data_IF_598628555669
#
_entry.id   IF_598628555669
#
_cell.length_a   1.000
_cell.length_b   1.000
_cell.length_c   1.000
_cell.angle_alpha   90.00
_cell.angle_beta   90.00
_cell.angle_gamma   90.00
#
_symmetry.space_group_name_H-M   'P 1'
#
loop_
_entity.id
_entity.type
_entity.pdbx_description
1 polymer ?
#
# COMPACT_ATOMS: atom_id res chain seq x y z
N UNK A 1 12.49 0.50 10.36
CA UNK A 1 11.63 -0.42 9.88
C UNK A 1 9.76 0.64 10.18
N UNK A 2 9.05 0.79 9.45
CA UNK A 2 8.02 0.98 9.42
C UNK A 2 6.93 0.35 10.60
N UNK A 3 6.99 2.40 10.77
CA UNK A 3 6.04 1.72 12.79
C UNK A 3 4.90 2.59 12.15
N UNK A 4 4.10 1.73 13.54
CA UNK A 4 2.53 2.42 13.23
C UNK A 4 1.77 2.14 11.77
N UNK A 5 1.18 3.03 11.68
CA UNK A 5 0.06 3.10 10.44
C UNK A 5 0.28 2.57 9.43
N UNK A 6 1.62 2.95 8.71
CA UNK A 6 2.23 2.47 7.77
C UNK A 6 2.58 1.24 7.40
N UNK A 7 3.22 0.81 9.10
CA UNK A 7 3.60 -0.94 8.95
C UNK A 7 2.67 -2.08 7.98
N UNK A 8 0.88 -1.50 7.96
CA UNK A 8 -0.10 -2.19 8.37
C UNK A 8 -0.71 -1.54 6.35
N UNK A 9 -0.42 -1.06 6.28
CA UNK A 9 -0.95 -0.12 5.30
C UNK A 9 0.29 -0.72 3.73
N UNK A 10 1.14 -0.82 3.89
CA UNK A 10 2.27 -1.09 2.63
C UNK A 10 2.02 -2.45 2.80
N UNK A 11 2.08 -3.52 3.03
CA UNK A 11 1.74 -4.82 2.86
C UNK A 11 0.75 -5.66 2.21
N UNK A 12 -0.62 -4.50 2.54
CA UNK A 12 -1.73 -4.79 1.89
C UNK A 12 -1.60 -4.06 0.56
N UNK A 13 -1.30 -2.75 0.07
CA UNK A 13 -1.24 -2.09 -0.90
C UNK A 13 -0.02 -2.53 -1.85
N UNK A 14 1.02 -3.38 -1.23
CA UNK A 14 1.72 -3.90 -2.28
C UNK A 14 0.85 -5.32 -3.03
N UNK A 15 0.56 -6.25 -1.70
CA UNK A 15 -0.10 -7.20 -2.52
C UNK A 15 -1.12 -7.14 -3.50
N UNK A 16 -2.12 -5.85 -3.48
CA UNK A 16 -3.44 -5.19 -4.12
C UNK A 16 -2.50 -4.99 -5.54
N UNK A 17 -1.70 -4.43 -5.35
CA UNK A 17 -1.15 -3.88 -6.65
C UNK A 17 -0.01 -4.83 -7.50
N UNK A 18 0.43 -5.89 -7.05
CA UNK A 18 1.02 -7.21 -7.19
C UNK A 18 0.14 -7.86 -8.10
N UNK A 19 -1.32 -8.58 -7.51
CA UNK A 19 -2.07 -8.61 -7.75
C UNK A 19 -2.98 -7.97 -9.23
N UNK A 20 -2.93 -6.97 -8.89
CA UNK A 20 -3.84 -6.11 -10.65
C UNK A 20 -2.85 -5.85 -11.39
N UNK A 21 -1.39 -6.04 -11.16
CA UNK A 21 -0.24 -6.12 -12.37
C UNK A 21 -0.36 -7.46 -12.90
N UNK A 22 -0.46 -8.47 -12.35
CA UNK A 22 -0.16 -10.15 -12.64
C UNK A 22 -1.68 -10.49 -13.57
N UNK A 23 -2.92 -9.63 -13.33
CA UNK A 23 -4.16 -9.87 -14.27
C UNK A 23 -4.13 -9.02 -15.30
N UNK A 24 -3.03 -7.55 -15.37
CA UNK A 24 -2.93 -6.62 -16.48
C UNK A 24 -2.08 -7.46 -17.39
N UNK A 25 -0.85 -8.23 -16.63
CA UNK A 25 -0.20 -9.01 -17.91
C UNK A 25 -0.77 -10.08 -18.60
N UNK A 26 -1.76 -10.33 -17.74
CA UNK A 26 -2.87 -12.13 -18.34
C UNK A 26 -3.34 -11.45 -19.42
N UNK A 27 -4.48 -10.12 -19.74
CA UNK A 27 -5.47 -9.75 -19.98
C UNK A 27 -3.99 -8.97 -21.17
N UNK A 28 -2.77 -8.05 -21.39
CA UNK A 28 -1.54 -7.92 -22.72
C UNK A 28 -1.52 -9.21 -23.59
N UNK A 29 -1.36 -10.35 -22.25
CA UNK A 29 -0.72 -11.71 -23.53
C UNK A 29 -2.14 -11.96 -24.39
N UNK A 30 -3.20 -12.19 -23.42
CA UNK A 30 -4.65 -12.01 -24.45
C UNK A 30 -4.23 -11.63 -25.74
N UNK A 31 -4.59 -10.05 -25.25
CA UNK A 31 -4.14 -9.43 -26.38
C UNK A 31 -3.65 -9.40 -27.57
N UNK A 32 -2.40 -9.71 -27.20
CA UNK A 32 -0.85 -10.38 -28.38
C UNK A 32 -1.36 -11.43 -28.99
N UNK A 33 -1.58 -12.37 -28.24
CA UNK A 33 -1.93 -13.96 -28.94
C UNK A 33 -3.19 -14.77 -29.20
N UNK A 34 -4.17 -13.50 -29.22
CA UNK A 34 -5.54 -14.20 -29.32
C UNK A 34 -5.65 -15.12 -30.38
N UNK A 35 -6.53 -16.03 -30.07
CA UNK A 35 -7.03 -17.45 -30.63
C UNK A 35 -6.77 -18.82 -29.52
N UNK A 36 -6.95 -19.83 -30.36
CA UNK A 36 -7.53 -21.09 -29.56
C UNK A 36 -6.28 -21.75 -28.52
N UNK A 37 -5.40 -21.18 -29.26
CA UNK A 37 -4.04 -21.24 -27.76
C UNK A 37 -4.50 -21.04 -26.28
N UNK A 38 -5.32 -19.86 -26.03
CA UNK A 38 -5.27 -18.99 -25.05
C UNK A 38 -5.83 -19.96 -24.03
N UNK A 39 -6.97 -20.81 -23.97
CA UNK A 39 -8.13 -21.93 -23.68
C UNK A 39 -7.20 -23.01 -22.95
N UNK A 40 -6.21 -23.12 -23.32
CA UNK A 40 -5.31 -24.61 -23.04
C UNK A 40 -3.96 -23.73 -22.40
N UNK A 41 -3.32 -22.59 -22.33
CA UNK A 41 -2.68 -22.24 -21.81
C UNK A 41 -3.06 -21.49 -20.30
N UNK A 42 -3.84 -20.10 -20.44
CA UNK A 42 -4.03 -18.95 -19.65
C UNK A 42 -4.93 -19.87 -18.34
N UNK A 43 -5.39 -21.00 -18.70
CA UNK A 43 -6.09 -21.17 -17.79
C UNK A 43 -8.02 -20.77 -17.78
N UNK A 44 -8.06 -19.90 -18.37
CA UNK A 44 -9.32 -18.95 -19.12
C UNK A 44 -10.78 -20.05 -18.60
N UNK A 45 -11.49 -20.51 -17.94
CA UNK A 45 -12.36 -21.59 -17.98
C UNK A 45 -13.78 -21.02 -19.00
N UNK A 46 -13.49 -20.22 -19.63
CA UNK A 46 -14.55 -19.38 -20.30
C UNK A 46 -14.94 -18.46 -19.77
N UNK A 47 -14.49 -17.98 -18.30
CA UNK A 47 -15.50 -16.74 -17.66
C UNK A 47 -14.41 -15.64 -17.68
N UNK A 48 -15.26 -14.77 -18.12
CA UNK A 48 -14.32 -13.21 -18.36
C UNK A 48 -14.29 -12.32 -16.84
N UNK A 49 -14.91 -13.20 -16.03
CA UNK A 49 -14.81 -12.27 -14.69
C UNK A 49 -14.09 -12.69 -13.97
N UNK A 50 -13.41 -14.34 -14.24
CA UNK A 50 -12.42 -14.46 -13.30
C UNK A 50 -11.20 -13.70 -12.56
N UNK A 51 -10.77 -13.17 -13.70
CA UNK A 51 -9.94 -11.99 -12.97
C UNK A 51 -10.30 -10.94 -12.27
N UNK A 52 -11.44 -10.61 -12.34
CA UNK A 52 -12.57 -10.04 -11.28
C UNK A 52 -12.45 -10.40 -9.88
N UNK A 53 -13.09 -11.48 -10.46
CA UNK A 53 -13.08 -12.65 -8.75
C UNK A 53 -11.76 -12.39 -8.07
N UNK A 54 -10.64 -13.19 -8.76
CA UNK A 54 -9.11 -13.11 -8.38
C UNK A 54 -8.57 -12.03 -7.27
N UNK A 55 -8.93 -11.03 -8.26
CA UNK A 55 -8.47 -9.81 -7.50
C UNK A 55 -9.29 -9.23 -6.51
N UNK A 56 -10.63 -9.42 -6.58
CA UNK A 56 -11.57 -9.16 -5.66
C UNK A 56 -10.80 -9.77 -4.26
N UNK A 57 -11.04 -11.09 -4.33
CA UNK A 57 -10.86 -12.41 -3.68
C UNK A 57 -9.16 -12.25 -2.91
N UNK A 58 -8.17 -11.59 -3.20
CA UNK A 58 -6.80 -11.50 -3.10
C UNK A 58 -7.11 -10.19 -2.08
N UNK A 59 -7.54 -9.21 -2.41
CA UNK A 59 -7.86 -7.70 -2.06
C UNK A 59 -8.86 -8.07 -0.88
N UNK A 60 -9.49 -9.29 -0.66
CA UNK A 60 -10.48 -9.50 0.98
C UNK A 60 -9.48 -10.63 1.79
N UNK A 61 -8.44 -11.36 0.77
CA UNK A 61 -7.86 -12.13 1.76
C UNK A 61 -6.93 -10.98 2.90
N UNK A 62 -6.60 -10.18 1.80
CA UNK A 62 -5.26 -9.08 2.21
C UNK A 62 -5.72 -8.26 3.62
N UNK A 63 -6.86 -7.50 3.12
CA UNK A 63 -7.47 -6.84 3.85
C UNK A 63 -7.84 -7.78 5.47
N UNK A 64 -8.46 -8.81 5.39
CA UNK A 64 -9.01 -9.85 6.55
C UNK A 64 -7.73 -10.37 6.89
N UNK A 65 -6.58 -10.59 6.68
CA UNK A 65 -5.15 -10.67 7.30
C UNK A 65 -4.69 -9.61 7.92
N UNK A 66 -5.05 -8.39 7.54
CA UNK A 66 -4.38 -6.96 7.95
C UNK A 66 -5.33 -6.38 9.23
N UNK A 67 -6.84 -7.05 9.18
CA UNK A 67 -7.94 -6.96 10.32
C UNK A 67 -7.46 -8.07 11.70
N UNK A 68 -6.94 -9.00 10.92
CA UNK A 68 -6.79 -10.12 12.45
C UNK A 68 -5.33 -9.17 12.63
N UNK A 69 -4.35 -9.13 12.15
CA UNK A 69 -2.89 -8.49 12.55
C UNK A 69 -3.18 -7.08 13.42
N UNK A 70 -4.13 -6.42 12.87
CA UNK A 70 -4.35 -5.06 13.60
C UNK A 70 -5.45 -5.40 14.67
N UNK A 71 -6.13 -6.56 15.27
CA UNK A 71 -6.74 -6.42 16.14
C UNK A 71 -5.81 -7.59 17.05
N UNK A 72 -5.14 -8.36 17.25
CA UNK A 72 -4.00 -9.00 17.41
C UNK A 72 -3.00 -7.77 18.49
N UNK A 73 -2.58 -7.07 17.59
CA UNK A 73 -2.11 -5.74 18.09
C UNK A 73 -2.52 -4.87 18.79
N UNK A 74 -4.32 -4.56 19.12
CA UNK A 74 -4.86 -3.60 19.52
C UNK A 74 -4.91 -4.36 20.77
N UNK A 75 -4.71 -5.76 21.08
CA UNK A 75 -5.51 -6.87 22.08
C UNK A 75 -3.99 -6.51 23.28
N UNK A 76 -3.02 -6.74 22.32
CA UNK A 76 -1.59 -7.18 22.84
C UNK A 76 -0.86 -5.60 23.12
N UNK A 77 -0.72 -4.37 22.66
CA UNK A 77 -0.11 -3.26 23.08
C UNK A 77 -1.44 -2.26 23.52
N UNK A 78 -1.18 -2.10 24.64
CA UNK A 78 -1.89 -0.74 24.83
C UNK A 78 -1.74 0.69 24.31
N UNK A 79 -0.70 0.87 23.68
CA UNK A 79 -0.11 2.07 23.29
C UNK A 79 0.04 2.01 21.70
N UNK A 80 -0.82 0.79 21.08
CA UNK A 80 -1.56 0.56 19.71
C UNK A 80 -2.18 1.83 18.93
N UNK A 81 -2.55 2.18 19.92
CA UNK A 81 -4.11 3.49 18.89
C UNK A 81 -3.00 5.06 19.13
N UNK A 82 -2.28 4.70 20.23
CA UNK A 82 -1.60 5.98 20.06
C UNK A 82 -0.27 5.80 18.68
N UNK A 83 0.23 4.57 18.66
CA UNK A 83 1.17 4.88 17.56
C UNK A 83 0.43 4.99 16.41
N UNK A 84 -0.82 4.53 15.80
CA UNK A 84 -1.65 4.65 14.82
C UNK A 84 -1.85 6.54 14.73
N UNK A 85 -2.26 7.18 15.78
CA UNK A 85 -2.82 7.85 15.83
C UNK A 85 -1.99 9.27 15.45
N UNK A 86 -0.21 8.61 15.97
CA UNK A 86 1.08 9.65 15.54
C UNK A 86 1.44 9.43 14.46
N UNK A 87 1.22 8.32 13.95
CA UNK A 87 1.77 7.34 12.63
C UNK A 87 1.01 8.77 11.37
N UNK A 88 -0.75 9.35 11.72
CA UNK A 88 -1.62 9.95 10.99
C UNK A 88 -1.08 11.53 11.33
N UNK A 89 -0.94 11.98 11.86
CA UNK A 89 -0.69 13.38 12.70
C UNK A 89 0.89 13.68 12.20
N UNK A 90 1.03 14.93 11.48
CA UNK A 90 2.31 15.38 10.51
C UNK A 90 2.98 16.03 11.86
N UNK A 91 4.06 15.68 12.14
CA UNK A 91 4.48 16.78 13.17
C UNK A 91 5.78 16.97 12.13
N UNK A 92 5.00 18.36 12.47
CA UNK A 92 6.08 19.68 11.71
C UNK A 92 5.80 20.96 12.78
N UNK A 93 6.02 21.00 13.81
CA UNK A 93 5.95 22.32 14.87
C UNK A 93 7.27 22.79 14.74
N UNK A 94 8.61 22.37 13.79
CA UNK A 94 9.82 23.49 13.45
C UNK A 94 9.69 24.30 11.77
N UNK A 95 9.96 25.55 12.33
CA UNK A 95 10.18 26.18 11.19
C UNK A 95 10.90 25.53 10.22
N UNK A 96 10.41 25.45 9.08
CA UNK A 96 10.80 24.78 7.64
C UNK A 96 12.72 25.62 7.56
N UNK A 97 13.54 24.29 7.32
CA UNK A 97 14.90 24.87 7.34
C UNK A 97 15.44 25.97 6.51
N UNK A 98 14.26 26.66 5.52
CA UNK A 98 14.48 27.82 5.05
C UNK A 98 14.68 28.85 6.12
N UNK A 99 13.39 29.31 6.63
CA UNK A 99 13.36 30.06 7.89
C UNK A 99 15.08 29.82 9.02
N UNK A 100 15.16 28.49 8.98
CA UNK A 100 16.51 28.95 10.07
C UNK A 100 17.46 29.48 9.35
N UNK A 101 17.96 29.16 8.07
CA UNK A 101 19.22 29.40 7.27
C UNK A 101 18.48 30.86 7.08
N UNK A 102 17.44 31.69 6.96
CA UNK A 102 17.43 33.23 6.72
C UNK A 102 17.86 33.86 8.53
N UNK A 103 17.42 33.34 9.32
CA UNK A 103 17.57 33.71 10.49
C UNK A 103 18.81 34.11 10.87
N UNK A 104 19.68 32.62 10.37
CA UNK A 104 21.02 32.87 10.87
C UNK A 104 22.09 34.25 9.64
N UNK A 105 21.15 33.57 8.44
CA UNK A 105 21.77 34.92 7.39
C UNK A 105 21.96 36.44 8.07
N UNK A 106 20.77 36.42 8.67
CA UNK A 106 19.94 37.89 9.38
C UNK A 106 21.04 38.42 10.51
N UNK A 107 21.48 37.29 11.59
CA UNK A 107 22.12 37.21 12.19
C UNK A 107 24.05 38.18 12.30
N UNK A 108 24.28 36.95 10.95
CA UNK A 108 25.52 36.95 10.70
C UNK A 108 25.99 38.19 9.61
N UNK A 109 24.89 38.94 9.64
CA UNK A 109 24.24 40.49 8.54
C UNK A 109 24.92 41.44 9.75
N UNK A 110 24.55 41.22 10.78
CA UNK A 110 23.93 42.21 12.02
C UNK A 110 25.02 42.44 13.08
N UNK A 111 26.17 41.44 12.92
CA UNK A 111 27.39 41.58 13.32
C UNK A 111 28.73 41.88 12.85
#
# INVERSE_FOLDING_TARGET
GVKGFWGYYLPLDVMAAFSMIYELIEWAVALVFGGELEMTYLGTQGDIWDAHKDMALATLGALISMVIVAFINYRYKPDFKKEIESSLSVKRKTPLGEVELERMKKHSKNN
#
